data_IF_045399993783
#
_entry.id   IF_045399993783
#
_cell.length_a   1.000
_cell.length_b   1.000
_cell.length_c   1.000
_cell.angle_alpha   90.00
_cell.angle_beta   90.00
_cell.angle_gamma   90.00
#
_symmetry.space_group_name_H-M   'P 1'
#
loop_
_entity.id
_entity.type
_entity.pdbx_description
1 polymer ?
#
# COMPACT_ATOMS: atom_id res chain seq x y z
N UNK A 1 -18.20 -2.84 -1.46
CA UNK A 1 -17.96 -1.77 -2.21
C UNK A 1 -17.84 -0.40 -1.41
N UNK A 2 -18.87 0.06 -0.61
CA UNK A 2 -18.37 1.08 0.49
C UNK A 2 -16.69 1.09 1.27
N UNK A 3 -17.08 -0.02 1.82
CA UNK A 3 -15.67 -0.48 2.84
C UNK A 3 -14.64 -0.19 1.89
N UNK A 4 -14.41 -0.69 0.87
CA UNK A 4 -13.27 -1.24 -0.07
C UNK A 4 -12.69 0.59 -0.25
N UNK A 5 -13.45 1.40 -0.65
CA UNK A 5 -13.21 2.79 -1.09
C UNK A 5 -12.85 3.44 0.31
N UNK A 6 -13.35 3.15 1.87
CA UNK A 6 -12.98 3.98 2.53
C UNK A 6 -11.62 3.16 3.18
N UNK A 7 -11.00 2.21 3.24
CA UNK A 7 -10.00 1.34 3.58
C UNK A 7 -8.87 2.17 2.10
N UNK A 8 -9.29 2.17 1.14
CA UNK A 8 -8.38 2.70 0.06
C UNK A 8 -8.22 4.17 -0.26
N UNK A 9 -8.52 5.01 0.67
CA UNK A 9 -8.84 6.50 0.70
C UNK A 9 -7.75 6.42 2.27
N UNK A 10 -7.77 5.80 3.49
CA UNK A 10 -7.16 5.31 4.10
C UNK A 10 -5.74 4.86 3.49
N UNK A 11 -5.49 4.26 2.65
CA UNK A 11 -4.52 3.92 1.96
C UNK A 11 -3.90 5.01 1.40
N UNK A 12 -4.23 5.76 0.43
CA UNK A 12 -3.52 6.71 -0.06
C UNK A 12 -3.09 7.95 0.56
N UNK A 13 -4.33 7.67 1.61
CA UNK A 13 -3.64 9.25 2.87
C UNK A 13 -2.28 8.44 3.17
N UNK A 14 -2.16 6.92 3.41
CA UNK A 14 -0.76 6.55 4.37
C UNK A 14 0.21 7.01 3.34
N UNK A 15 0.45 6.26 2.23
CA UNK A 15 1.49 6.80 0.87
C UNK A 15 1.72 8.13 1.22
N UNK A 16 1.12 8.96 0.68
CA UNK A 16 1.18 10.18 0.25
C UNK A 16 1.23 10.69 1.82
N UNK A 17 1.78 10.56 2.62
CA UNK A 17 1.92 11.35 4.01
C UNK A 17 3.67 10.52 4.09
N UNK A 18 3.91 9.00 3.66
CA UNK A 18 4.99 8.68 3.57
C UNK A 18 6.13 9.17 2.73
N UNK A 19 6.02 9.42 1.73
CA UNK A 19 5.76 10.64 0.46
C UNK A 19 6.30 11.90 0.72
N UNK A 20 5.40 12.62 1.52
CA UNK A 20 5.58 14.04 2.44
C UNK A 20 6.84 13.65 3.02
N UNK A 21 6.63 13.03 4.04
CA UNK A 21 7.99 12.35 4.67
C UNK A 21 9.39 12.29 4.33
N UNK A 22 9.16 11.84 3.27
CA UNK A 22 10.55 11.52 2.74
C UNK A 22 10.94 12.95 1.75
N UNK A 23 10.07 13.31 1.24
CA UNK A 23 10.54 15.12 1.34
C UNK A 23 10.83 15.66 1.85
N UNK A 24 10.41 15.78 2.95
CA UNK A 24 10.80 16.47 4.25
C UNK A 24 12.14 15.84 4.80
N UNK A 25 12.38 14.59 4.79
CA UNK A 25 13.72 14.02 5.17
C UNK A 25 14.95 14.35 4.14
N UNK A 26 14.79 14.66 2.84
CA UNK A 26 15.68 14.77 1.95
C UNK A 26 15.61 16.47 1.42
N UNK A 27 14.87 16.93 1.43
CA UNK A 27 15.16 18.38 1.23
C UNK A 27 15.50 19.63 2.38
N UNK A 28 14.81 19.06 3.65
CA UNK A 28 15.42 19.75 4.82
C UNK A 28 15.72 18.94 6.04
N UNK A 29 16.43 18.02 5.69
CA UNK A 29 16.67 16.36 6.86
C UNK A 29 15.78 16.48 8.01
N UNK A 30 15.10 16.52 8.04
CA UNK A 30 13.69 16.21 8.70
C UNK A 30 13.75 14.77 8.79
N UNK A 31 13.73 14.38 10.37
CA UNK A 31 13.64 12.76 10.33
C UNK A 31 12.07 12.71 10.42
N UNK A 32 12.16 11.66 10.04
CA UNK A 32 10.78 10.49 9.64
C UNK A 32 9.73 10.69 11.40
N UNK A 33 8.78 10.79 10.88
CA UNK A 33 7.67 10.99 12.61
C UNK A 33 7.81 9.36 12.10
N UNK A 34 7.73 8.71 13.40
CA UNK A 34 7.29 7.25 13.94
C UNK A 34 6.58 6.82 15.52
N UNK A 35 5.57 7.13 15.13
CA UNK A 35 4.86 6.93 16.54
C UNK A 35 5.50 5.69 17.25
N UNK A 36 5.38 4.60 16.99
CA UNK A 36 5.72 4.11 17.60
C UNK A 36 7.91 3.65 18.25
N UNK A 37 8.27 5.05 18.12
CA UNK A 37 9.77 5.05 18.40
C UNK A 37 10.41 4.34 17.36
N UNK A 38 10.15 3.91 16.50
CA UNK A 38 10.74 3.00 15.27
C UNK A 38 11.59 3.61 14.76
N UNK A 39 12.36 3.08 14.22
CA UNK A 39 13.23 3.31 12.69
C UNK A 39 13.11 3.86 11.48
N UNK A 40 12.13 4.44 11.00
CA UNK A 40 11.22 4.87 9.84
C UNK A 40 12.23 5.32 8.90
N UNK A 41 12.68 5.96 9.43
CA UNK A 41 14.05 6.73 7.86
C UNK A 41 15.41 5.45 7.30
N UNK A 42 15.38 4.33 8.66
CA UNK A 42 16.31 3.88 8.30
C UNK A 42 16.05 2.21 7.72
N UNK A 43 14.40 2.36 7.91
CA UNK A 43 13.94 1.33 7.01
C UNK A 43 13.64 2.03 5.61
N UNK A 44 13.12 2.77 5.12
CA UNK A 44 12.96 3.96 4.03
C UNK A 44 14.25 4.17 3.26
N UNK A 45 15.35 4.51 3.62
CA UNK A 45 16.74 4.51 3.30
C UNK A 45 17.36 3.14 2.89
N UNK A 46 16.45 1.72 3.25
CA UNK A 46 17.15 0.44 2.92
C UNK A 46 16.88 0.43 1.45
N UNK A 47 17.75 -0.93 1.01
CA UNK A 47 17.89 -1.51 -0.33
C UNK A 47 16.62 -2.14 -0.60
N UNK A 48 15.72 -2.11 0.35
CA UNK A 48 14.54 -3.00 0.14
C UNK A 48 13.54 -1.94 -0.05
N UNK A 49 13.47 -1.26 0.15
CA UNK A 49 12.55 0.34 0.00
C UNK A 49 11.96 0.15 -1.28
N UNK A 50 13.41 -0.04 -2.33
CA UNK A 50 13.33 -0.04 -3.76
C UNK A 50 13.43 -1.20 -4.65
N UNK A 51 12.16 -1.35 -5.10
CA UNK A 51 12.34 -2.02 -6.40
C UNK A 51 12.41 -1.86 -7.80
N UNK A 52 13.43 -2.08 -8.27
CA UNK A 52 13.73 -1.73 -10.07
C UNK A 52 13.75 -0.20 -9.91
N UNK A 53 14.24 0.31 -8.84
CA UNK A 53 14.71 1.71 -8.72
C UNK A 53 13.57 2.47 -8.49
N UNK A 54 12.70 1.86 -8.23
CA UNK A 54 11.25 2.63 -7.55
C UNK A 54 11.06 2.72 -6.48
N UNK A 55 10.59 3.90 -5.73
CA UNK A 55 10.57 3.22 -3.90
C UNK A 55 9.41 2.75 -3.79
N UNK A 56 8.99 1.80 -2.53
CA UNK A 56 8.40 1.29 -2.49
C UNK A 56 6.50 1.74 -2.61
N UNK A 57 6.93 3.34 -1.60
CA UNK A 57 5.76 4.18 -1.74
C UNK A 57 4.97 4.83 -2.88
N UNK A 58 5.62 5.01 -3.50
CA UNK A 58 4.94 5.04 -5.56
C UNK A 58 4.67 3.59 -6.00
N UNK A 59 4.87 2.54 -5.70
CA UNK A 59 4.33 1.46 -5.59
C UNK A 59 2.84 1.33 -5.17
N UNK A 60 2.78 1.52 -4.14
CA UNK A 60 1.89 1.61 -2.90
C UNK A 60 0.49 2.35 -3.13
N UNK A 61 1.73 3.87 -3.90
CA UNK A 61 0.22 4.90 -4.21
C UNK A 61 -0.72 4.28 -5.86
N UNK A 62 0.45 3.86 -6.66
CA UNK A 62 -0.05 3.26 -8.15
C UNK A 62 -1.31 1.88 -7.57
N UNK A 63 -0.73 0.92 -6.53
CA UNK A 63 -2.11 0.29 -6.24
C UNK A 63 -2.90 0.80 -5.80
N UNK A 64 -2.92 1.76 -4.86
CA UNK A 64 -4.63 2.20 -4.41
C UNK A 64 -5.17 2.88 -5.74
N UNK A 65 -4.81 4.05 -6.36
CA UNK A 65 -4.95 4.35 -7.24
C UNK A 65 -6.10 3.02 -8.03
N UNK A 66 -5.00 2.09 -8.76
CA UNK A 66 -5.86 1.37 -9.41
C UNK A 66 -6.94 0.23 -9.07
N UNK A 67 -6.70 0.10 -7.25
CA UNK A 67 -7.95 -0.54 -6.55
C UNK A 67 -8.79 0.45 -6.57
N UNK A 68 -8.83 1.51 -6.43
CA UNK A 68 -9.87 2.68 -6.64
C UNK A 68 -10.81 2.75 -7.46
N UNK A 69 -10.33 2.58 -9.06
CA UNK A 69 -10.61 2.42 -10.57
C UNK A 69 -10.87 1.53 -11.05
N UNK A 70 -10.35 0.25 -10.40
CA UNK A 70 -11.57 -0.96 -10.41
C UNK A 70 -12.49 -1.31 -9.91
N UNK A 71 -12.67 -0.88 -8.54
CA UNK A 71 -13.92 -1.11 -7.52
C UNK A 71 -14.87 -0.01 -8.37
N UNK A 72 -14.97 1.40 -8.96
CA UNK A 72 -15.99 2.44 -9.34
C UNK A 72 -16.18 1.56 -10.96
N UNK A 73 -15.33 0.92 -11.95
CA UNK A 73 -15.55 0.34 -12.87
C UNK A 73 -16.44 -0.74 -12.52
N UNK A 74 -16.18 -1.41 -11.67
CA UNK A 74 -17.25 -2.79 -11.37
C UNK A 74 -18.62 -2.24 -10.69
N UNK A 75 -18.45 -1.13 -9.84
CA UNK A 75 -19.57 -0.51 -9.71
C UNK A 75 -20.84 0.07 -10.80
N UNK A 76 -20.08 0.34 -11.89
CA UNK A 76 -20.74 1.27 -12.54
C UNK A 76 -21.45 0.26 -14.07
N UNK A 77 -22.65 0.31 -14.51
CA UNK A 77 -24.08 -0.81 -15.04
C UNK A 77 -23.50 -0.38 -16.78
N UNK A 78 -22.66 0.33 -16.84
CA UNK A 78 -22.24 0.78 -18.30
C UNK A 78 -20.94 -0.24 -19.13
N UNK A 79 -20.25 -0.87 -17.66
CA UNK A 79 -19.05 -1.91 -17.97
C UNK A 79 -19.43 -3.31 -17.48
N UNK A 80 -20.57 -3.88 -17.38
CA UNK A 80 -21.11 -5.27 -16.90
C UNK A 80 -20.42 -6.12 -18.04
N UNK A 81 -20.16 -5.89 -19.16
CA UNK A 81 -19.28 -6.54 -19.93
C UNK A 81 -17.94 -7.34 -19.64
N UNK A 82 -17.38 -6.37 -19.09
CA UNK A 82 -15.84 -6.30 -18.28
C UNK A 82 -15.80 -6.76 -17.04
N UNK A 83 -17.16 -7.11 -15.82
CA UNK A 83 -16.90 -6.98 -15.19
C UNK A 83 -16.19 -8.30 -14.42
N UNK A 84 -16.45 -9.32 -15.09
CA UNK A 84 -15.50 -10.87 -14.40
C UNK A 84 -14.03 -10.34 -14.44
N UNK A 85 -13.29 -9.82 -15.97
CA UNK A 85 -12.39 -9.42 -15.91
C UNK A 85 -11.66 -8.59 -15.41
N UNK A 86 -12.23 -7.28 -15.33
CA UNK A 86 -11.86 -6.36 -13.74
C UNK A 86 -12.29 -6.76 -12.62
N UNK A 87 -12.45 -8.63 -12.18
CA UNK A 87 -12.95 -8.39 -10.93
C UNK A 87 -11.67 -9.46 -10.75
N UNK A 88 -11.30 -10.40 -11.95
CA UNK A 88 -10.36 -11.29 -11.84
C UNK A 88 -9.13 -10.44 -11.60
N UNK A 89 -8.46 -9.47 -12.51
CA UNK A 89 -7.44 -8.64 -12.57
C UNK A 89 -7.59 -7.66 -11.09
N UNK A 90 -8.51 -7.89 -10.20
CA UNK A 90 -8.31 -6.93 -8.78
C UNK A 90 -7.98 -7.86 -7.75
N UNK A 91 -8.69 -9.05 -8.04
CA UNK A 91 -8.37 -10.37 -6.81
C UNK A 91 -6.80 -10.62 -7.20
N UNK A 92 -6.28 -10.39 -8.26
CA UNK A 92 -4.75 -10.71 -8.58
C UNK A 92 -4.14 -9.68 -7.57
N UNK A 93 -4.26 -8.51 -8.14
CA UNK A 93 -3.72 -6.96 -8.19
C UNK A 93 -3.37 -7.39 -6.43
N UNK A 94 -4.60 -7.44 -5.56
CA UNK A 94 -4.55 -7.46 -4.42
C UNK A 94 -4.01 -8.19 -3.72
N UNK A 95 -3.76 -9.80 -4.54
CA UNK A 95 -3.44 -11.01 -3.72
C UNK A 95 -1.76 -10.47 -3.59
N UNK A 96 -1.36 -10.34 -4.88
CA UNK A 96 0.20 -9.83 -5.01
C UNK A 96 0.61 -8.42 -4.21
N UNK A 97 -0.11 -7.74 -4.32
CA UNK A 97 0.57 -6.68 -3.27
C UNK A 97 0.07 -7.14 -1.91
N UNK A 98 -0.69 -8.02 -1.19
CA UNK A 98 -0.83 -8.92 0.08
C UNK A 98 0.18 -9.65 0.16
N UNK A 99 0.67 -10.50 -0.90
CA UNK A 99 2.26 -11.33 -0.59
C UNK A 99 3.33 -10.28 -0.37
N UNK A 100 3.61 -9.06 -1.39
CA UNK A 100 4.70 -8.38 -1.13
C UNK A 100 4.89 -7.59 0.02
N UNK A 101 3.47 -7.16 0.61
CA UNK A 101 3.28 -6.51 2.25
C UNK A 101 4.33 -7.51 3.15
N UNK A 102 3.50 -8.73 3.04
CA UNK A 102 3.59 -9.59 4.00
C UNK A 102 5.37 -10.20 3.92
N UNK A 103 5.87 -9.91 2.67
CA UNK A 103 7.28 -9.74 2.53
C UNK A 103 8.32 -8.70 3.29
N UNK A 104 7.46 -7.51 2.92
CA UNK A 104 8.18 -6.60 3.47
C UNK A 104 7.94 -6.35 4.91
N UNK A 105 6.95 -6.89 5.39
CA UNK A 105 6.91 -7.05 6.84
C UNK A 105 8.33 -8.48 7.41
N UNK A 106 7.97 -9.37 6.48
CA UNK A 106 9.24 -10.32 7.17
C UNK A 106 10.85 -9.54 6.84
N UNK A 107 10.78 -8.70 5.96
CA UNK A 107 11.88 -7.89 5.68
C UNK A 107 12.69 -7.14 6.97
N UNK A 108 11.55 -6.13 7.53
CA UNK A 108 11.04 -5.61 8.90
C UNK A 108 11.86 -6.02 9.79
N UNK A 109 11.23 -7.26 10.07
CA UNK A 109 11.35 -7.75 11.97
C UNK A 109 12.66 -9.06 11.53
N UNK A 110 12.47 -9.40 10.16
CA UNK A 110 13.42 -10.50 10.34
C UNK A 110 14.86 -9.69 10.04
N UNK A 111 15.29 -9.15 8.76
CA UNK A 111 16.50 -8.93 7.95
C UNK A 111 16.72 -7.54 8.98
N UNK A 112 15.91 -6.21 8.96
CA UNK A 112 16.72 -5.16 9.22
C UNK A 112 16.33 -5.32 11.04
N UNK A 113 15.28 -6.04 11.39
CA UNK A 113 15.54 -5.80 12.70
C UNK A 113 14.85 -4.25 13.22
N UNK A 114 14.45 -3.78 12.25
CA UNK A 114 14.29 -1.85 12.53
C UNK A 114 12.15 -2.11 11.99
N UNK A 115 11.49 -1.27 12.56
CA UNK A 115 10.03 -1.09 12.75
C UNK A 115 9.72 0.18 12.03
N UNK A 116 8.78 0.41 11.25
CA UNK A 116 8.09 1.26 10.56
C UNK A 116 6.92 1.44 10.48
N UNK A 117 6.04 2.03 11.53
CA UNK A 117 4.90 2.25 12.06
C UNK A 117 3.81 2.36 10.38
N UNK A 118 4.59 3.55 10.28
CA UNK A 118 3.79 3.61 8.67
C UNK A 118 3.58 2.61 7.31
N UNK A 119 4.84 1.59 7.49
CA UNK A 119 4.88 0.30 6.50
C UNK A 119 3.91 -0.59 7.37
N UNK A 120 3.88 -1.24 8.19
CA UNK A 120 3.16 -1.60 9.42
C UNK A 120 1.27 -1.39 9.02
N UNK A 121 1.26 -0.19 9.25
CA UNK A 121 -0.30 0.33 8.61
C UNK A 121 -0.57 0.41 7.47
N UNK A 122 0.45 0.43 6.47
CA UNK A 122 0.50 -0.01 4.81
C UNK A 122 -0.14 -1.89 4.42
N UNK A 123 0.94 -2.32 5.42
CA UNK A 123 0.59 -3.94 4.92
C UNK A 123 -0.44 -4.29 5.95
N UNK A 124 -1.48 -3.79 6.86
CA UNK A 124 -2.62 -3.94 7.56
C UNK A 124 -3.57 -3.91 6.62
N UNK A 125 -3.54 -2.63 6.02
CA UNK A 125 -4.52 -1.68 5.10
C UNK A 125 -4.81 -2.68 3.50
N UNK A 126 -3.57 -3.38 3.49
CA UNK A 126 -3.37 -4.09 1.76
C UNK A 126 -3.86 -5.48 2.28
N UNK A 127 -3.85 -6.12 3.58
CA UNK A 127 -3.98 -7.53 4.10
C UNK A 127 -5.79 -7.24 4.20
N UNK A 128 -6.43 -6.13 4.79
CA UNK A 128 -8.00 -5.52 5.06
C UNK A 128 -8.32 -5.13 3.85
N UNK A 129 -7.67 -5.27 2.57
CA UNK A 129 -8.36 -4.76 1.34
C UNK A 129 -8.31 -6.40 0.70
N UNK A 130 -7.03 -6.79 0.63
CA UNK A 130 -8.01 -8.41 0.65
C UNK A 130 -8.69 -9.53 0.99
N UNK A 131 -9.17 -9.33 1.81
CA UNK A 131 -10.26 -10.11 2.60
C UNK A 131 -11.41 -9.10 2.00
N UNK A 132 -11.56 -8.05 2.32
CA UNK A 132 -12.87 -7.36 1.52
C UNK A 132 -13.05 -7.78 -0.08
N UNK A 133 -12.22 -7.69 -0.91
CA UNK A 133 -12.34 -8.18 -2.19
C UNK A 133 -12.39 -9.10 -2.51
N UNK A 134 -11.98 -10.32 -1.63
CA UNK A 134 -12.42 -11.72 -1.76
C UNK A 134 -13.85 -12.01 -1.03
N UNK A 135 -14.14 -11.40 0.11
CA UNK A 135 -15.46 -11.82 0.97
C UNK A 135 -16.37 -10.84 0.27
N UNK A 136 -16.35 -9.56 -0.34
CA UNK A 136 -17.14 -9.07 -0.74
C UNK A 136 -17.95 -9.05 -2.23
N UNK A 137 -16.76 -9.27 -2.90
CA UNK A 137 -16.99 -8.93 -4.35
C UNK A 137 -16.55 -10.67 -4.50
#
# INVERSE_FOLDING_TARGET
MTTIYILDILGMCNVLYLIWQHYQLNTHNKPMTCPLRGSCDAVTASKYNTIFGIQNEYLGTLFYITVFFCTYLLGNPTYIHLSESILLFLRITVAVATLFSIYLLYVQFGILKKVCTWCIISSILNIALCIAVFLLL
#
